data_IF_743580389069
#
_entry.id   IF_743580389069
#
_cell.length_a   1.000
_cell.length_b   1.000
_cell.length_c   1.000
_cell.angle_alpha   90.00
_cell.angle_beta   90.00
_cell.angle_gamma   90.00
#
_symmetry.space_group_name_H-M   'P 1'
#
loop_
_entity.id
_entity.type
_entity.pdbx_description
1 polymer ?
#
# COMPACT_ATOMS: atom_id res chain seq x y z
N UNK A 1 0.94 -17.05 0.00
CA UNK A 1 -0.17 -17.01 0.52
C UNK A 1 -0.56 -15.63 -0.21
N UNK A 2 -0.41 -14.40 -0.15
CA UNK A 2 -0.76 -13.25 -0.22
C UNK A 2 -1.16 -13.42 -1.53
N UNK A 3 -0.44 -13.78 -2.61
CA UNK A 3 -1.02 -13.86 -3.96
C UNK A 3 -1.67 -14.86 -4.25
N UNK A 4 -1.84 -16.09 -3.69
CA UNK A 4 -3.50 -16.56 -3.94
C UNK A 4 -4.27 -16.17 -3.56
N UNK A 5 -4.69 -15.89 -2.55
CA UNK A 5 -6.07 -14.88 -2.33
C UNK A 5 -6.37 -14.38 -2.58
N UNK A 6 -4.91 -13.08 -2.99
CA UNK A 6 -5.52 -11.88 -4.17
C UNK A 6 -6.24 -12.02 -5.09
N UNK A 7 -5.72 -13.67 -6.01
CA UNK A 7 -6.66 -13.72 -6.98
C UNK A 7 -7.41 -14.73 -7.07
N UNK A 8 -8.00 -15.45 -5.94
CA UNK A 8 -9.36 -16.21 -6.01
C UNK A 8 -10.15 -14.73 -5.80
N UNK A 9 -9.99 -13.67 -5.41
CA UNK A 9 -10.81 -12.71 -4.58
C UNK A 9 -11.15 -12.18 -6.07
N UNK A 10 -10.70 -11.87 -7.17
CA UNK A 10 -11.01 -11.00 -8.04
C UNK A 10 -11.56 -11.79 -9.37
N UNK A 11 -11.57 -13.93 -8.94
CA UNK A 11 -11.62 -14.40 -10.41
C UNK A 11 -10.76 -14.34 -11.44
N UNK A 12 -11.31 -14.19 -12.69
CA UNK A 12 -11.16 -14.33 -14.20
C UNK A 12 -10.88 -12.82 -14.50
N UNK A 13 -11.28 -11.62 -13.52
CA UNK A 13 -10.71 -10.22 -14.16
C UNK A 13 -9.40 -9.75 -14.43
N UNK A 14 -9.14 -9.91 -15.58
CA UNK A 14 -7.48 -9.85 -16.34
C UNK A 14 -7.13 -8.69 -16.24
N UNK A 15 -7.48 -7.40 -15.91
CA UNK A 15 -6.70 -6.30 -15.15
C UNK A 15 -6.02 -6.53 -13.74
N UNK A 16 -7.16 -6.71 -12.85
CA UNK A 16 -7.15 -7.40 -11.38
C UNK A 16 -5.86 -8.27 -11.28
N UNK A 17 -5.78 -9.49 -11.82
CA UNK A 17 -4.73 -10.15 -12.17
C UNK A 17 -3.35 -9.88 -12.99
N UNK A 18 -3.41 -8.81 -13.51
CA UNK A 18 -2.39 -8.18 -14.31
C UNK A 18 -1.61 -7.38 -13.40
N UNK A 19 -2.06 -6.92 -12.52
CA UNK A 19 -1.56 -5.66 -11.69
C UNK A 19 -1.20 -6.67 -10.60
N UNK A 20 -1.76 -7.62 -10.25
CA UNK A 20 -0.99 -8.85 -8.78
C UNK A 20 0.15 -9.06 -9.43
N UNK A 21 0.37 -9.55 -10.66
CA UNK A 21 1.46 -9.69 -11.28
C UNK A 21 2.53 -9.31 -11.04
N UNK A 22 2.43 -7.72 -11.86
CA UNK A 22 2.98 -6.82 -11.95
C UNK A 22 3.72 -5.98 -10.22
N UNK A 23 2.77 -6.18 -9.29
CA UNK A 23 3.14 -6.18 -7.98
C UNK A 23 3.76 -7.41 -7.41
N UNK A 24 4.08 -8.47 -7.96
CA UNK A 24 4.79 -9.57 -7.21
C UNK A 24 5.85 -9.60 -8.27
N UNK A 25 5.63 -8.65 -9.32
CA UNK A 25 7.31 -9.07 -10.38
C UNK A 25 8.55 -9.25 -9.92
N UNK A 26 9.72 -9.48 -10.13
CA UNK A 26 10.42 -9.51 -9.98
C UNK A 26 11.15 -7.56 -9.62
N UNK A 27 11.29 -7.33 -8.73
CA UNK A 27 12.25 -5.93 -8.25
C UNK A 27 12.92 -5.34 -9.30
N UNK A 28 12.65 -3.83 -9.20
CA UNK A 28 13.17 -2.97 -10.28
C UNK A 28 14.43 -3.01 -9.65
N UNK A 29 15.88 -3.45 -10.67
CA UNK A 29 17.16 -3.16 -10.41
C UNK A 29 17.66 -1.82 -10.08
N UNK A 30 16.65 -0.79 -10.22
CA UNK A 30 16.98 0.44 -9.91
C UNK A 30 16.86 1.04 -8.86
N UNK A 31 16.33 0.19 -7.70
CA UNK A 31 15.92 0.95 -6.67
C UNK A 31 16.17 -0.82 -5.60
N UNK A 32 16.57 -1.21 -5.84
CA UNK A 32 17.47 -2.35 -4.65
C UNK A 32 18.24 -2.04 -3.66
N UNK A 33 18.00 -2.21 -2.86
CA UNK A 33 18.03 -1.94 -1.00
C UNK A 33 17.67 -2.82 -0.29
N UNK A 34 18.22 -3.11 1.12
CA UNK A 34 18.04 -3.58 2.41
C UNK A 34 16.52 -2.64 2.03
N UNK A 35 15.44 -3.28 2.59
CA UNK A 35 14.32 -3.12 2.85
C UNK A 35 13.65 -3.87 4.44
N UNK A 36 13.06 -3.26 5.35
CA UNK A 36 12.47 -4.01 6.49
C UNK A 36 11.68 -5.39 6.07
N UNK A 37 10.90 -4.94 4.93
CA UNK A 37 9.98 -6.13 4.14
C UNK A 37 8.11 -6.33 5.04
N UNK A 38 8.28 -5.66 5.99
CA UNK A 38 6.76 -5.35 6.52
C UNK A 38 7.19 -3.96 7.09
N UNK A 39 7.12 -3.20 6.49
CA UNK A 39 7.48 -1.25 6.85
C UNK A 39 5.95 -0.90 7.27
N UNK A 40 5.49 -1.27 8.44
CA UNK A 40 4.12 -1.05 8.37
C UNK A 40 3.70 0.14 10.01
N UNK A 41 2.40 0.75 10.20
CA UNK A 41 2.88 1.67 11.23
C UNK A 41 2.69 1.36 13.00
N UNK A 42 2.85 -0.44 12.70
CA UNK A 42 2.70 -1.05 13.90
C UNK A 42 4.08 -1.22 14.50
N UNK A 43 4.72 -1.77 13.15
CA UNK A 43 6.55 -1.32 13.31
C UNK A 43 6.94 -0.65 13.61
N UNK A 44 6.65 0.36 14.58
CA UNK A 44 7.44 1.88 15.37
C UNK A 44 7.43 1.49 16.56
N UNK A 45 8.19 2.14 17.20
CA UNK A 45 8.31 1.94 18.90
C UNK A 45 8.39 3.67 18.91
N UNK A 46 7.73 4.12 20.00
CA UNK A 46 7.49 5.42 19.77
C UNK A 46 7.87 5.49 21.63
N UNK A 47 9.55 6.50 21.60
CA UNK A 47 9.30 7.03 23.18
C UNK A 47 9.52 8.06 23.07
N UNK A 48 8.51 8.92 23.84
CA UNK A 48 8.68 10.48 23.85
C UNK A 48 7.95 11.15 22.11
N UNK A 49 9.59 11.68 21.88
CA UNK A 49 9.63 11.85 20.36
C UNK A 49 10.18 11.18 19.64
N UNK A 50 11.05 10.37 19.84
CA UNK A 50 11.72 9.51 19.41
C UNK A 50 10.84 8.13 18.42
N UNK A 51 11.58 7.91 17.09
CA UNK A 51 10.80 6.65 16.66
C UNK A 51 12.12 5.79 16.25
N UNK A 52 11.31 4.85 16.59
CA UNK A 52 12.47 3.62 16.05
C UNK A 52 11.74 2.63 15.23
N UNK A 53 12.50 2.06 14.38
CA UNK A 53 11.84 1.15 13.72
C UNK A 53 11.83 -0.25 14.34
N UNK A 54 10.83 -1.03 14.07
CA UNK A 54 11.59 -2.43 14.98
C UNK A 54 10.84 -3.71 13.97
N UNK A 55 11.48 -4.86 14.31
CA UNK A 55 10.60 -6.16 13.97
C UNK A 55 11.42 -6.15 12.95
N UNK A 56 12.58 -6.22 12.02
CA UNK A 56 13.17 -6.53 11.11
C UNK A 56 13.46 -8.09 10.83
N UNK A 57 12.58 -9.11 10.87
CA UNK A 57 12.43 -10.46 10.56
C UNK A 57 12.43 -10.80 9.12
N UNK A 58 11.30 -10.09 9.00
CA UNK A 58 11.55 -10.19 7.28
C UNK A 58 12.25 -9.10 6.09
N UNK A 59 13.12 -8.48 6.67
CA UNK A 59 14.76 -7.55 6.29
C UNK A 59 15.10 -8.46 5.36
N UNK A 60 15.62 -7.94 4.01
CA UNK A 60 15.73 -8.48 2.96
C UNK A 60 16.24 -7.60 1.90
N UNK A 61 16.89 -8.24 0.84
CA UNK A 61 17.83 -7.29 -0.23
C UNK A 61 16.49 -7.16 -1.36
N UNK A 62 15.68 -6.49 -1.57
CA UNK A 62 14.12 -6.00 -2.72
C UNK A 62 14.46 -4.68 -3.00
N UNK A 63 12.94 -4.48 -3.28
CA UNK A 63 12.47 -2.92 -4.14
C UNK A 63 12.41 -2.20 -3.03
N UNK A 64 12.44 -1.33 -2.63
CA UNK A 64 12.02 0.19 -2.52
C UNK A 64 10.33 0.07 -1.90
N UNK A 65 9.57 0.16 -3.22
CA UNK A 65 8.30 0.34 -3.07
C UNK A 65 7.61 -0.64 -2.37
N UNK A 66 8.35 -1.91 -1.52
CA UNK A 66 7.48 -2.44 -0.74
C UNK A 66 7.07 -1.79 0.77
N UNK A 67 8.56 -1.38 1.29
CA UNK A 67 8.26 -0.67 2.71
C UNK A 67 7.54 0.51 2.20
N UNK A 68 7.85 1.56 1.41
CA UNK A 68 7.05 2.38 0.71
C UNK A 68 5.49 2.05 0.94
N UNK A 69 5.24 0.97 -0.13
CA UNK A 69 4.09 0.88 -0.28
C UNK A 69 3.04 0.50 1.36
N UNK A 70 3.67 -0.27 1.88
CA UNK A 70 3.47 -0.62 3.29
C UNK A 70 3.22 0.21 4.26
N UNK A 71 3.89 1.21 4.57
CA UNK A 71 3.69 2.29 5.24
C UNK A 71 2.39 3.12 4.62
N UNK A 72 2.23 3.67 3.67
CA UNK A 72 1.76 4.27 3.05
C UNK A 72 0.26 3.60 3.01
N UNK A 73 -0.38 2.59 2.55
CA UNK A 73 -1.33 1.44 3.07
C UNK A 73 -1.56 1.61 4.25
N UNK A 74 -0.95 1.57 5.35
CA UNK A 74 -1.30 1.00 6.59
C UNK A 74 -1.85 2.83 7.09
N UNK A 75 -1.06 3.82 7.00
CA UNK A 75 -2.01 5.16 7.19
C UNK A 75 -2.99 5.23 6.11
N UNK A 76 -2.66 4.89 4.81
CA UNK A 76 -4.31 5.00 4.38
C UNK A 76 -5.26 4.14 4.78
N UNK A 77 -5.47 3.08 5.51
CA UNK A 77 -6.18 2.43 6.16
C UNK A 77 -6.69 2.94 7.49
N UNK A 78 -5.73 3.55 8.19
CA UNK A 78 -6.48 4.51 9.47
C UNK A 78 -6.89 5.57 9.21
N UNK A 79 -6.28 6.03 8.39
CA UNK A 79 -6.93 7.50 7.45
C UNK A 79 -8.59 7.23 7.13
N UNK A 80 -8.65 6.34 6.15
CA UNK A 80 -10.17 5.63 5.52
C UNK A 80 -10.90 5.13 5.71
N UNK A 81 -10.50 3.83 6.74
CA UNK A 81 -11.19 2.87 7.11
C UNK A 81 -11.38 3.07 8.84
N UNK A 82 -10.27 3.77 9.88
CA UNK A 82 -10.25 3.28 10.93
C UNK A 82 -10.47 4.87 11.81
N UNK A 83 -10.81 5.76 10.84
CA UNK A 83 -11.49 7.29 11.72
C UNK A 83 -10.36 7.81 12.09
N UNK A 84 -8.95 8.02 11.70
CA UNK A 84 -8.40 8.28 12.36
C UNK A 84 -7.30 9.80 11.34
N UNK A 85 -8.25 10.62 11.17
CA UNK A 85 -7.70 11.85 10.82
C UNK A 85 -6.10 12.38 10.75
N UNK A 86 -5.52 12.12 11.74
CA UNK A 86 -4.06 12.14 11.80
C UNK A 86 -3.37 11.29 10.63
N UNK A 87 -3.72 10.30 10.40
CA UNK A 87 -3.06 9.70 9.85
C UNK A 87 -2.81 10.08 8.32
N UNK A 88 -3.73 11.03 7.26
CA UNK A 88 -3.87 11.63 6.62
C UNK A 88 -3.26 12.85 6.47
N UNK A 89 -2.82 13.61 7.72
CA UNK A 89 -1.72 14.56 7.66
C UNK A 89 -0.54 13.40 7.15
N UNK A 90 -0.27 12.57 8.23
CA UNK A 90 1.26 11.75 8.43
C UNK A 90 1.51 11.26 6.80
N UNK A 91 0.84 11.08 6.33
CA UNK A 91 0.51 10.22 4.72
C UNK A 91 1.10 11.27 3.56
N UNK A 92 0.26 12.52 3.95
CA UNK A 92 0.91 13.50 3.03
C UNK A 92 2.19 14.42 3.17
N UNK A 93 2.58 14.33 4.29
CA UNK A 93 3.68 14.88 4.47
C UNK A 93 4.88 13.58 4.46
N UNK A 94 4.57 12.59 4.84
CA UNK A 94 5.50 11.27 4.31
C UNK A 94 5.64 11.40 2.85
N UNK A 95 4.46 11.23 1.99
CA UNK A 95 4.82 11.01 0.69
C UNK A 95 5.77 12.80 0.48
N UNK A 96 5.24 13.56 0.58
CA UNK A 96 6.10 14.98 -0.06
C UNK A 96 7.40 14.72 0.85
N UNK A 97 7.71 14.31 1.68
CA UNK A 97 9.33 13.83 2.21
C UNK A 97 10.20 13.27 1.62
N UNK A 98 9.25 11.84 1.39
CA UNK A 98 10.03 10.70 0.70
C UNK A 98 10.06 11.50 -0.83
N UNK A 99 9.28 12.57 -1.56
CA UNK A 99 9.70 12.60 -2.50
C UNK A 99 9.09 11.90 -4.28
N UNK A 100 9.63 12.44 -4.98
CA UNK A 100 8.73 11.61 -6.53
C UNK A 100 9.42 10.26 -6.32
N UNK A 101 8.56 9.16 -7.28
CA UNK A 101 8.83 8.16 -7.92
C UNK A 101 9.02 7.98 -8.93
N UNK A 102 9.69 7.16 -9.57
CA UNK A 102 9.91 6.73 -10.85
C UNK A 102 8.40 6.34 -11.36
N UNK A 103 7.24 6.55 -12.71
CA UNK A 103 6.14 6.07 -12.57
C UNK A 103 5.73 4.59 -12.67
N UNK A 104 6.89 3.65 -13.14
CA UNK A 104 6.30 2.41 -12.51
C UNK A 104 6.57 2.12 -11.32
N UNK A 105 7.47 2.81 -10.47
CA UNK A 105 7.13 2.42 -9.51
C UNK A 105 6.10 2.84 -8.84
N UNK A 106 5.73 3.93 -9.09
CA UNK A 106 4.40 4.50 -8.15
C UNK A 106 3.36 3.34 -8.95
N UNK A 107 3.10 2.96 -10.04
CA UNK A 107 1.65 2.21 -10.36
C UNK A 107 2.45 0.22 -10.03
N UNK A 108 3.64 -0.05 -9.23
CA UNK A 108 3.94 -0.97 -8.79
C UNK A 108 3.49 -1.08 -7.48
N UNK A 109 3.71 0.15 -6.65
CA UNK A 109 3.32 0.54 -5.27
C UNK A 109 1.68 0.25 -5.08
N UNK A 110 1.10 1.17 -6.52
CA UNK A 110 -0.67 0.72 -6.31
C UNK A 110 -1.31 -0.49 -6.34
N UNK A 111 -0.35 -1.14 -7.12
CA UNK A 111 -0.48 -2.45 -7.05
C UNK A 111 0.00 -3.43 -5.53
N UNK A 112 0.84 -3.33 -5.03
CA UNK A 112 0.86 -3.49 -3.65
C UNK A 112 0.01 -3.13 -2.51
N UNK A 113 -0.49 -2.00 -2.74
CA UNK A 113 -1.37 -1.13 -1.59
C UNK A 113 -2.81 -1.88 -1.81
N UNK A 114 -3.02 -2.43 -2.83
CA UNK A 114 -3.91 -3.02 -3.23
C UNK A 114 -4.07 -4.92 -2.55
N UNK A 115 -2.52 -5.47 -2.62
CA UNK A 115 -2.59 -6.66 -1.63
C UNK A 115 -2.38 -6.28 -0.38
N UNK A 116 -2.24 -5.49 0.18
CA UNK A 116 -1.72 -5.23 1.21
C UNK A 116 -3.54 -4.79 2.29
N UNK A 117 -3.97 -3.80 1.58
CA UNK A 117 -5.49 -4.08 1.89
C UNK A 117 -6.35 -5.02 2.01
N UNK A 118 -5.99 -6.00 1.23
CA UNK A 118 -6.96 -7.22 1.54
C UNK A 118 -6.25 -8.13 2.48
N UNK A 119 -5.29 -8.12 2.48
CA UNK A 119 -3.99 -9.06 3.70
C UNK A 119 -4.71 -8.02 4.98
N UNK A 120 -4.95 -6.59 5.09
CA UNK A 120 -5.29 -6.51 6.35
C UNK A 120 -6.75 -7.13 6.67
N UNK A 121 -7.52 -6.61 5.60
CA UNK A 121 -8.89 -7.36 5.97
C UNK A 121 -8.92 -8.98 6.59
N UNK A 122 -8.03 -9.86 5.70
CA UNK A 122 -7.80 -11.31 6.16
C UNK A 122 -7.64 -11.47 7.27
N UNK A 123 -6.72 -10.63 7.85
CA UNK A 123 -5.70 -10.44 9.10
C UNK A 123 -6.87 -9.75 10.03
N UNK A 124 -7.80 -9.68 9.83
CA UNK A 124 -8.18 -8.75 10.67
C UNK A 124 -8.07 -8.05 11.45
N UNK A 125 -6.87 -7.28 11.13
CA UNK A 125 -6.69 -6.40 11.24
C UNK A 125 -6.90 -5.01 11.51
N UNK A 126 -7.76 -4.58 11.25
CA UNK A 126 -8.63 -3.63 10.94
C UNK A 126 -8.96 -3.09 12.57
N UNK A 127 -8.87 -2.20 13.37
CA UNK A 127 -9.02 -1.42 14.34
C UNK A 127 -10.35 -0.88 14.27
N UNK A 128 -11.35 -1.55 15.59
CA UNK A 128 -12.43 -1.20 16.29
C UNK A 128 -13.83 -2.25 16.08
N UNK A 129 -13.49 -3.20 16.34
CA UNK A 129 -14.10 -4.71 17.07
C UNK A 129 -15.21 -4.77 15.40
N UNK A 130 -15.95 -6.21 15.95
CA UNK A 130 -16.62 -6.97 14.55
C UNK A 130 -16.89 -5.91 12.98
N UNK A 131 -15.88 -6.00 12.58
CA UNK A 131 -15.58 -5.56 11.21
C UNK A 131 -17.06 -6.09 10.36
N UNK A 132 -18.09 -5.39 9.77
CA UNK A 132 -19.11 -5.83 9.49
C UNK A 132 -19.26 -5.77 8.01
N UNK A 133 -19.56 -6.65 7.79
CA UNK A 133 -19.28 -7.43 5.84
C UNK A 133 -19.90 -5.86 4.86
N UNK A 134 -20.20 -4.92 4.91
CA UNK A 134 -20.60 -3.86 4.81
C UNK A 134 -18.68 -3.23 4.47
N UNK A 135 -18.26 -3.15 5.86
CA UNK A 135 -16.56 -2.49 5.61
C UNK A 135 -16.01 -3.32 4.74
N UNK A 136 -16.10 -4.92 4.98
CA UNK A 136 -15.42 -5.77 4.66
C UNK A 136 -15.23 -5.18 2.64
N UNK A 137 -16.62 -5.21 2.71
CA UNK A 137 -17.36 -5.12 1.03
C UNK A 137 -16.48 -4.05 0.11
N UNK A 138 -16.39 -2.46 1.24
CA UNK A 138 -16.13 -1.80 0.71
C UNK A 138 -14.46 -1.25 0.57
N UNK A 139 -14.01 -2.09 1.91
CA UNK A 139 -12.44 -2.05 1.01
C UNK A 139 -12.11 -3.03 0.44
N UNK A 140 -12.78 -4.02 0.04
CA UNK A 140 -12.49 -4.86 -1.15
C UNK A 140 -12.45 -4.27 -2.74
N UNK A 141 -14.10 -3.36 -2.43
CA UNK A 141 -14.42 -2.19 -3.61
C UNK A 141 -13.34 -1.39 -3.70
N UNK A 142 -12.30 -1.44 -2.82
CA UNK A 142 -11.49 -0.48 -2.66
C UNK A 142 -9.94 -0.87 -3.66
N UNK A 143 -9.38 -1.86 -2.37
CA UNK A 143 -8.52 -2.83 -3.36
C UNK A 143 -8.36 -3.15 -4.88
N UNK A 144 -9.60 -3.41 -5.44
CA UNK A 144 -10.41 -3.89 -6.55
C UNK A 144 -9.74 -2.43 -7.40
N UNK A 145 -10.13 -1.68 -6.96
CA UNK A 145 -9.86 0.06 -8.04
C UNK A 145 -8.46 -0.04 -7.58
N UNK A 146 -7.61 -0.15 -6.64
CA UNK A 146 -6.37 0.34 -6.85
C UNK A 146 -5.30 -1.14 -7.98
N UNK A 147 -6.05 -2.01 -7.80
CA UNK A 147 -5.46 -3.35 -8.81
C UNK A 147 -5.79 -2.69 -10.38
N UNK A 148 -7.06 -2.41 -10.39
CA UNK A 148 -7.48 -2.21 -12.03
C UNK A 148 -6.72 -0.61 -12.67
N UNK A 149 -6.71 0.42 -11.56
CA UNK A 149 -5.80 1.72 -11.87
C UNK A 149 -4.66 1.17 -12.26
N UNK A 150 -3.77 0.70 -11.24
CA UNK A 150 -2.54 0.01 -11.17
C UNK A 150 -1.76 -0.80 -12.84
N UNK A 151 -2.88 -1.43 -12.86
CA UNK A 151 -2.52 -2.70 -14.10
C UNK A 151 -2.79 -1.48 -15.46
N UNK A 152 -3.67 -0.07 -15.52
CA UNK A 152 -4.19 0.25 -16.57
C UNK A 152 -3.08 1.59 -16.45
N UNK A 153 -2.26 1.30 -15.38
CA UNK A 153 -1.26 2.85 -15.38
C UNK A 153 -2.09 4.17 -15.33
N UNK A 154 -3.51 4.16 -14.35
CA UNK A 154 -4.18 5.14 -14.88
C UNK A 154 -3.60 6.44 -13.88
N UNK A 155 -2.77 7.29 -14.93
CA UNK A 155 -2.75 8.40 -13.72
C UNK A 155 -3.75 9.78 -13.61
N UNK A 156 -4.47 10.04 -14.58
CA UNK A 156 -5.68 10.79 -14.56
C UNK A 156 -6.23 10.28 -12.90
N UNK A 157 -6.57 9.00 -12.53
CA UNK A 157 -7.44 8.61 -11.43
C UNK A 157 -6.15 8.68 -10.07
N UNK A 158 -4.97 8.83 -10.58
CA UNK A 158 -3.83 8.82 -9.21
C UNK A 158 -3.98 10.34 -8.86
N UNK A 159 -3.63 11.27 -10.06
CA UNK A 159 -3.42 12.55 -9.55
C UNK A 159 -5.23 13.09 -8.76
N UNK A 160 -5.66 12.92 -9.41
CA UNK A 160 -7.20 12.64 -8.91
C UNK A 160 -7.67 12.39 -7.28
N UNK A 161 -6.97 10.99 -6.71
CA UNK A 161 -6.76 10.80 -5.63
C UNK A 161 -6.44 12.25 -4.81
N UNK A 162 -5.35 12.84 -5.40
CA UNK A 162 -4.91 13.77 -4.47
C UNK A 162 -3.79 14.29 -3.50
N UNK A 163 -3.27 13.17 -2.93
CA UNK A 163 -2.74 12.58 -2.11
C UNK A 163 -1.69 11.59 -2.54
N UNK A 164 -2.11 10.55 -3.22
CA UNK A 164 -1.64 9.57 -3.66
C UNK A 164 -0.71 9.67 -4.77
N UNK A 165 -1.53 11.18 -5.57
CA UNK A 165 -1.05 12.00 -6.79
C UNK A 165 0.64 12.63 -6.41
N UNK A 166 0.83 12.80 -5.59
CA UNK A 166 2.14 13.79 -5.17
C UNK A 166 2.98 12.87 -5.67
N UNK A 167 2.73 11.46 -5.37
CA UNK A 167 4.00 11.03 -5.93
C UNK A 167 4.74 11.09 -7.09
N UNK A 168 3.56 11.79 -8.06
CA UNK A 168 3.79 11.60 -9.90
C UNK A 168 4.40 13.14 -10.05
N UNK A 169 4.29 14.34 -9.16
CA UNK A 169 4.59 15.47 -9.13
C UNK A 169 5.98 15.40 -8.80
N UNK A 170 6.95 15.69 -9.97
CA UNK A 170 8.39 15.88 -9.92
C UNK A 170 7.71 17.43 -10.02
N UNK A 171 8.73 18.21 -8.68
CA UNK A 171 9.03 19.67 -9.05
C UNK A 171 9.39 20.56 -9.83
#
# INVERSE_FOLDING_TARGET
MPYEYAMSLFGDDPLARASVLDAFSPDHPSRLRIIHGDYTTRNKSQENISLAIVDWELCRYGCVTEDVGFIITSLYIQWRFEDTPCAELILREFIRGYGPLDEPLVFRMVGLMGIHLLMWEKLGLMSGGNVDDARVQELQAHAKNFFINGAQKNREWLLDDGVLGDFLRAE
#
